data_IF_793372026342
#
_entry.id   IF_793372026342
#
_cell.length_a   1.000
_cell.length_b   1.000
_cell.length_c   1.000
_cell.angle_alpha   90.00
_cell.angle_beta   90.00
_cell.angle_gamma   90.00
#
_symmetry.space_group_name_H-M   'P 1'
#
loop_
_entity.id
_entity.type
_entity.pdbx_description
1 polymer ?
#
# COMPACT_ATOMS: atom_id res chain seq x y z
N UNK A 1 13.39 10.06 16.99
CA UNK A 1 12.29 9.08 16.89
C UNK A 1 12.34 9.21 15.34
N UNK A 2 12.05 8.10 14.33
CA UNK A 2 11.92 7.90 13.20
C UNK A 2 10.55 7.50 12.65
N UNK A 3 10.03 8.18 11.63
CA UNK A 3 8.52 7.78 10.82
C UNK A 3 8.91 6.32 10.35
N UNK A 4 8.26 5.41 10.15
CA UNK A 4 8.23 3.92 9.06
C UNK A 4 6.80 3.83 9.03
N UNK A 5 5.94 4.79 7.68
CA UNK A 5 4.67 4.05 7.53
C UNK A 5 4.16 2.82 7.23
N UNK A 6 3.22 2.35 7.81
CA UNK A 6 2.21 1.39 7.61
C UNK A 6 1.73 1.50 6.22
N UNK A 7 2.23 0.77 5.36
CA UNK A 7 1.65 0.90 3.94
C UNK A 7 1.52 -0.67 3.13
N UNK A 8 0.37 -1.13 3.61
CA UNK A 8 0.96 -2.68 2.98
C UNK A 8 -0.84 -3.00 2.22
N UNK A 9 -1.51 -2.13 1.39
CA UNK A 9 -3.17 -1.99 0.64
C UNK A 9 -2.88 -1.84 -0.46
N UNK A 10 -2.56 -0.78 -1.18
CA UNK A 10 -2.73 -0.25 -3.00
C UNK A 10 -1.85 0.84 -2.68
N UNK A 11 -2.03 1.00 -3.87
CA UNK A 11 -1.20 2.18 -4.74
C UNK A 11 -1.99 3.68 -4.64
N UNK A 12 -2.31 3.77 -4.12
CA UNK A 12 -3.12 5.27 -3.60
C UNK A 12 -2.42 5.52 -2.09
N UNK A 13 -2.64 4.72 -1.42
CA UNK A 13 -2.15 4.81 -0.21
C UNK A 13 -0.73 4.74 0.12
N UNK A 14 -0.07 4.33 -1.19
CA UNK A 14 1.61 3.69 -1.35
C UNK A 14 1.48 5.15 -1.43
N UNK A 15 1.21 5.95 -2.78
CA UNK A 15 1.90 7.24 -3.29
C UNK A 15 1.27 8.13 -2.56
N UNK A 16 0.41 8.43 -1.69
CA UNK A 16 -0.20 9.01 -0.74
C UNK A 16 0.89 9.26 0.78
N UNK A 17 1.61 8.07 0.93
CA UNK A 17 2.83 7.79 1.86
C UNK A 17 3.85 8.54 1.45
N UNK A 18 4.30 8.09 0.05
CA UNK A 18 5.81 9.19 -0.54
C UNK A 18 5.88 10.37 -0.07
N UNK A 19 4.53 10.78 -0.68
CA UNK A 19 4.37 12.42 -0.55
C UNK A 19 4.70 12.96 0.82
N UNK A 20 4.49 12.04 2.33
CA UNK A 20 4.28 12.68 3.52
C UNK A 20 6.15 12.43 4.14
N UNK A 21 6.70 11.04 3.03
CA UNK A 21 7.96 10.61 3.00
C UNK A 21 8.97 11.82 2.91
N UNK A 22 8.36 12.44 1.70
CA UNK A 22 9.55 13.56 1.20
C UNK A 22 9.65 15.07 1.73
N UNK A 23 8.14 15.20 2.80
CA UNK A 23 8.74 16.15 3.85
C UNK A 23 8.88 16.02 5.28
N UNK A 24 8.82 15.13 5.29
CA UNK A 24 9.00 14.41 7.33
C UNK A 24 10.11 14.67 7.53
N UNK A 25 11.16 15.09 8.33
CA UNK A 25 12.65 15.33 8.10
C UNK A 25 13.07 14.20 9.26
N UNK A 26 12.18 13.04 9.70
CA UNK A 26 12.59 12.17 10.48
C UNK A 26 12.03 10.75 9.57
N UNK A 27 12.08 10.72 8.45
CA UNK A 27 11.38 9.71 7.66
C UNK A 27 12.74 8.62 7.68
N UNK A 28 12.34 7.08 7.81
CA UNK A 28 13.55 6.17 7.76
C UNK A 28 13.44 5.21 6.65
N UNK A 29 12.27 4.74 6.31
CA UNK A 29 11.95 3.94 5.03
C UNK A 29 10.46 3.61 5.10
N UNK A 30 10.16 3.25 4.25
CA UNK A 30 8.50 3.25 3.89
C UNK A 30 8.35 1.71 3.15
N UNK A 31 7.21 1.00 4.01
CA UNK A 31 6.53 -0.08 3.91
C UNK A 31 6.44 -0.44 2.39
N UNK A 32 5.99 -1.29 1.52
CA UNK A 32 6.20 -1.43 -0.11
C UNK A 32 5.80 -3.30 0.15
N UNK A 33 4.14 -3.68 -0.83
CA UNK A 33 4.40 -4.54 -0.97
C UNK A 33 3.55 -4.66 -2.72
N UNK A 34 4.12 -6.30 -3.37
CA UNK A 34 3.64 -5.46 -5.34
C UNK A 34 2.45 -4.87 -5.41
N UNK A 35 1.33 -5.20 -4.82
CA UNK A 35 -0.03 -4.40 -5.09
C UNK A 35 -0.26 -3.16 -4.69
N UNK A 36 0.60 -2.29 -3.92
CA UNK A 36 1.21 -1.36 -3.90
C UNK A 36 1.80 -0.30 -4.67
N UNK A 37 2.49 -1.34 -5.86
CA UNK A 37 3.27 -0.67 -7.03
C UNK A 37 2.32 -0.20 -8.03
N UNK A 38 0.73 -0.74 -8.46
CA UNK A 38 -0.48 -0.84 -9.19
C UNK A 38 -0.27 -1.20 -10.32
N UNK A 39 0.76 -2.23 -10.63
CA UNK A 39 0.72 -3.31 -11.49
C UNK A 39 -1.03 -3.39 -12.26
N UNK A 40 -0.94 -3.03 -13.52
CA UNK A 40 -2.46 -3.30 -13.90
C UNK A 40 -3.52 -2.29 -13.56
N UNK A 41 -3.31 -1.46 -12.45
CA UNK A 41 -3.83 -0.36 -12.30
C UNK A 41 -3.75 0.88 -12.59
N UNK A 42 -2.48 1.19 -12.75
CA UNK A 42 -1.66 1.93 -13.00
C UNK A 42 -0.99 2.31 -14.36
N UNK A 43 -1.12 3.57 -15.05
CA UNK A 43 -0.60 3.52 -16.41
C UNK A 43 0.91 3.60 -16.42
N UNK A 44 1.21 4.13 -15.28
CA UNK A 44 2.59 3.24 -15.14
C UNK A 44 2.91 3.11 -13.47
N UNK A 45 3.42 1.88 -13.39
CA UNK A 45 3.64 1.37 -11.82
C UNK A 45 4.96 1.93 -11.24
N UNK A 46 4.80 2.00 -10.32
CA UNK A 46 5.76 2.35 -9.50
C UNK A 46 6.85 1.27 -9.36
N UNK A 47 8.33 1.29 -9.55
CA UNK A 47 9.43 0.85 -9.54
C UNK A 47 10.31 0.82 -8.28
N UNK A 48 10.74 -0.67 -8.10
CA UNK A 48 11.78 -0.46 -6.96
C UNK A 48 13.37 -0.84 -7.78
N UNK A 49 13.88 -0.10 -7.35
CA UNK A 49 15.47 0.03 -7.78
C UNK A 49 16.64 0.16 -6.66
N UNK A 50 16.89 -1.15 -6.44
CA UNK A 50 18.29 -1.01 -5.65
C UNK A 50 17.35 -0.96 -3.91
N UNK A 51 16.00 -1.14 -3.46
CA UNK A 51 15.42 -0.85 -2.47
C UNK A 51 14.54 0.27 -2.83
N UNK A 52 15.14 1.26 -4.22
CA UNK A 52 14.52 3.11 -3.42
C UNK A 52 13.13 2.87 -4.82
N UNK A 53 12.45 3.30 -4.25
CA UNK A 53 11.15 4.34 -5.20
C UNK A 53 11.63 5.64 -5.41
N UNK A 54 11.74 5.96 -6.59
CA UNK A 54 11.35 7.64 -7.21
C UNK A 54 10.24 8.17 -6.98
N UNK A 55 10.41 9.43 -6.35
CA UNK A 55 9.53 10.34 -5.67
C UNK A 55 9.01 10.53 -6.67
N UNK A 56 7.11 10.63 -6.53
CA UNK A 56 6.15 11.12 -7.51
C UNK A 56 6.46 12.46 -8.42
N UNK A 57 6.75 12.74 -9.59
CA UNK A 57 6.71 14.25 -10.36
C UNK A 57 5.47 14.66 -10.67
N UNK A 58 4.81 13.69 -11.26
CA UNK A 58 3.22 14.37 -11.89
C UNK A 58 2.47 15.14 -10.33
N UNK A 59 1.37 15.81 -10.85
CA UNK A 59 0.44 16.62 -9.83
C UNK A 59 -0.31 15.33 -9.02
N UNK A 60 -0.70 16.07 -7.86
CA UNK A 60 -1.40 15.30 -7.12
C UNK A 60 -0.55 13.99 -6.58
N UNK A 61 -1.20 12.93 -6.32
CA UNK A 61 -0.92 12.09 -6.16
C UNK A 61 0.43 11.42 -6.66
N UNK A 62 0.41 11.64 -7.99
CA UNK A 62 1.48 11.88 -8.84
C UNK A 62 2.01 10.50 -9.86
N UNK A 63 0.35 9.79 -10.08
CA UNK A 63 -0.29 8.50 -11.36
C UNK A 63 -1.45 9.20 -12.16
N UNK A 64 -1.30 7.91 -12.92
CA UNK A 64 -2.74 8.26 -13.94
C UNK A 64 -3.12 6.92 -13.81
N UNK A 65 -4.40 6.77 -13.56
CA UNK A 65 -5.11 5.47 -13.59
C UNK A 65 -5.30 4.41 -14.93
N UNK A 66 -5.54 3.14 -15.35
CA UNK A 66 -6.03 2.61 -16.25
C UNK A 66 -7.74 2.66 -15.95
N UNK A 67 -8.27 3.42 -16.57
CA UNK A 67 -9.79 3.28 -16.35
C UNK A 67 -10.41 2.40 -16.37
N UNK A 68 -10.11 1.45 -17.25
CA UNK A 68 -11.24 0.89 -17.48
C UNK A 68 -10.72 -1.04 -16.66
N UNK A 69 -9.31 -0.66 -16.15
CA UNK A 69 -9.21 -1.88 -15.01
C UNK A 69 -9.91 -1.40 -13.44
N UNK A 70 -10.18 -0.22 -12.94
CA UNK A 70 -10.24 0.19 -12.10
C UNK A 70 -11.72 0.58 -11.40
N UNK A 71 -12.52 0.44 -12.89
CA UNK A 71 -13.66 0.50 -13.29
C UNK A 71 -14.93 -1.27 -13.14
N UNK A 72 -13.80 -1.88 -13.13
CA UNK A 72 -14.24 -3.87 -12.99
C UNK A 72 -14.24 -3.69 -11.59
N UNK A 73 -15.77 -4.41 -11.15
CA UNK A 73 -16.78 -4.93 -10.25
C UNK A 73 -15.40 -6.47 -10.03
N UNK A 74 -14.92 -5.99 -8.48
CA UNK A 74 -14.16 -7.39 -8.14
C UNK A 74 -15.49 -7.76 -7.02
N UNK A 75 -15.40 -9.17 -7.43
CA UNK A 75 -16.43 -9.72 -6.09
C UNK A 75 -15.50 -9.70 -4.94
N UNK A 76 -16.09 -9.41 -3.57
CA UNK A 76 -15.54 -8.83 -2.75
C UNK A 76 -15.33 -10.55 -1.76
N UNK A 77 -13.98 -11.07 -1.78
CA UNK A 77 -14.42 -12.17 -0.91
C UNK A 77 -13.65 -11.75 0.49
N UNK A 78 -14.09 -12.02 1.93
CA UNK A 78 -13.58 -11.92 2.99
C UNK A 78 -11.79 -12.27 3.09
N UNK A 79 -11.60 -10.90 3.49
CA UNK A 79 -9.85 -11.07 3.31
C UNK A 79 -9.81 -10.44 4.95
N UNK A 80 -9.51 -11.20 5.80
CA UNK A 80 -9.04 -11.09 7.40
C UNK A 80 -9.65 -9.90 8.10
N UNK A 81 -9.57 -10.66 9.83
CA UNK A 81 -10.06 -9.52 9.99
C UNK A 81 -11.01 -10.55 10.83
N UNK A 82 -10.93 -11.86 10.96
CA UNK A 82 -12.10 -12.61 12.07
C UNK A 82 -11.75 -12.75 13.33
N UNK A 83 -12.67 -13.46 14.43
CA UNK A 83 -12.28 -14.25 15.37
C UNK A 83 -12.12 -15.41 15.48
N UNK A 84 -9.94 -15.50 15.18
CA UNK A 84 -9.67 -16.62 15.66
C UNK A 84 -9.79 -17.06 16.94
N UNK A 85 -10.21 -18.17 17.54
CA UNK A 85 -10.52 -19.09 18.22
C UNK A 85 -8.91 -20.44 18.75
N UNK A 86 -8.65 -20.47 19.83
CA UNK A 86 -7.40 -21.78 20.21
C UNK A 86 -8.84 -23.06 20.35
N UNK A 87 -8.28 -23.93 19.44
CA UNK A 87 -8.83 -24.95 20.02
C UNK A 87 -9.10 -25.41 20.85
N UNK A 88 -7.78 -25.53 21.72
CA UNK A 88 -7.71 -26.12 23.43
C UNK A 88 -8.48 -25.66 24.67
N UNK A 89 -8.60 -24.36 23.96
CA UNK A 89 -9.22 -23.69 25.56
C UNK A 89 -10.48 -22.63 25.32
N UNK A 90 -10.69 -22.10 23.52
CA UNK A 90 -11.94 -21.45 23.36
C UNK A 90 -11.88 -19.66 23.76
N UNK A 91 -10.23 -19.72 24.20
CA UNK A 91 -9.74 -18.13 24.60
C UNK A 91 -9.56 -17.73 22.74
N UNK A 92 -10.01 -16.09 22.63
CA UNK A 92 -9.45 -15.33 21.51
C UNK A 92 -7.84 -15.14 21.01
N UNK A 93 -7.67 -15.24 20.02
CA UNK A 93 -6.13 -15.27 19.43
C UNK A 93 -6.73 -14.07 18.63
N UNK A 94 -5.00 -12.55 19.13
CA UNK A 94 -4.89 -11.36 18.45
C UNK A 94 -5.31 -11.52 17.29
N UNK A 95 -5.53 -10.55 16.46
CA UNK A 95 -5.88 -10.62 14.56
C UNK A 95 -4.41 -10.19 14.33
#
# INVERSE_FOLDING_TARGET
>A
MHNMPHCAIGPVAFSACMQVDAVVPNFLVQEQIDVGLGEGLLVEPWQVIDGHVELPTKPGLGFDLIESEVEKTMEYSEELGGELYYENDGSVADW
#
